data_IF_957908604495
#
_entry.id   IF_957908604495
#
_cell.length_a   1.000
_cell.length_b   1.000
_cell.length_c   1.000
_cell.angle_alpha   90.00
_cell.angle_beta   90.00
_cell.angle_gamma   90.00
#
_symmetry.space_group_name_H-M   'P 1'
#
loop_
_entity.id
_entity.type
_entity.pdbx_description
1 polymer ?
#
# COMPACT_ATOMS: atom_id res chain seq x y z
N UNK A 1 -61.10 16.41 18.62
CA UNK A 1 -59.83 15.83 19.94
C UNK A 1 -59.35 14.48 20.01
N UNK A 2 -58.77 13.97 19.58
CA UNK A 2 -57.20 13.99 19.39
C UNK A 2 -56.46 12.82 18.11
N UNK A 3 -55.97 13.69 17.17
CA UNK A 3 -55.12 12.71 16.25
C UNK A 3 -54.08 11.86 17.20
N UNK A 4 -54.83 10.49 17.53
CA UNK A 4 -53.29 9.77 17.47
C UNK A 4 -52.92 8.89 16.49
N UNK A 5 -51.44 9.20 16.62
CA UNK A 5 -50.55 8.64 15.76
C UNK A 5 -50.57 7.07 14.47
N UNK A 6 -50.57 7.86 13.48
CA UNK A 6 -49.63 7.48 12.72
C UNK A 6 -48.22 7.26 12.37
N UNK A 7 -47.29 7.29 13.48
CA UNK A 7 -46.14 7.32 13.77
C UNK A 7 -45.40 5.86 14.51
N UNK A 8 -45.99 4.85 13.86
CA UNK A 8 -45.01 3.92 14.26
C UNK A 8 -44.70 2.57 13.49
N UNK A 9 -43.99 3.35 12.47
CA UNK A 9 -43.86 2.72 11.37
C UNK A 9 -42.75 3.33 10.35
N UNK A 10 -41.84 4.15 10.78
CA UNK A 10 -40.39 5.36 10.08
C UNK A 10 -39.49 5.10 11.32
N UNK A 11 -39.45 4.64 12.20
CA UNK A 11 -38.39 4.75 13.24
C UNK A 11 -38.18 3.79 13.54
N UNK A 12 -37.20 2.58 13.18
CA UNK A 12 -36.17 1.68 13.67
C UNK A 12 -36.14 0.74 13.04
N UNK A 13 -35.24 0.87 11.26
CA UNK A 13 -34.30 0.36 10.94
C UNK A 13 -34.25 1.36 9.29
N UNK A 14 -33.33 2.10 10.54
CA UNK A 14 -32.11 2.71 9.51
C UNK A 14 -30.96 1.40 9.83
N UNK A 15 -31.20 0.32 9.22
CA UNK A 15 -29.73 -0.47 8.88
C UNK A 15 -29.43 0.97 8.36
N UNK A 16 -27.86 1.19 8.71
CA UNK A 16 -26.72 1.63 8.53
C UNK A 16 -26.51 0.22 7.24
N UNK A 17 -27.14 0.60 6.01
CA UNK A 17 -26.43 -0.16 4.78
C UNK A 17 -24.95 0.23 5.09
N UNK A 18 -24.15 -1.33 5.35
CA UNK A 18 -22.77 -1.17 5.22
C UNK A 18 -23.03 -1.49 3.92
N UNK A 19 -22.67 -0.61 3.33
CA UNK A 19 -21.91 -0.86 1.55
C UNK A 19 -21.10 -2.07 1.73
N UNK A 20 -21.43 -3.01 1.01
CA UNK A 20 -20.84 -4.20 1.31
C UNK A 20 -19.77 -3.57 -0.22
N UNK A 21 -18.27 -3.89 0.89
CA UNK A 21 -17.01 -3.71 -0.16
C UNK A 21 -17.35 -4.70 -1.26
N UNK A 22 -16.88 -3.93 -2.59
CA UNK A 22 -17.10 -5.03 -4.07
C UNK A 22 -15.47 -6.36 -4.28
N UNK A 23 -15.71 -7.23 -4.04
CA UNK A 23 -14.46 -8.08 -3.84
C UNK A 23 -15.24 -8.62 -2.42
N UNK A 24 -14.58 -10.46 -2.70
CA UNK A 24 -14.90 -11.15 -1.76
C UNK A 24 -13.51 -11.35 -0.23
N UNK A 25 -12.37 -10.52 -0.60
CA UNK A 25 -11.27 -10.37 -0.16
C UNK A 25 -10.54 -11.47 0.13
N UNK A 26 -10.93 -12.57 -1.46
CA UNK A 26 -9.58 -13.50 -1.52
C UNK A 26 -8.62 -12.90 -2.20
N UNK A 27 -7.66 -13.41 -2.95
CA UNK A 27 -6.32 -13.04 -3.48
C UNK A 27 -6.52 -13.21 -4.49
N UNK A 28 -7.37 -13.72 -5.42
CA UNK A 28 -8.46 -13.74 -6.35
C UNK A 28 -9.30 -12.60 -6.85
N UNK A 29 -9.98 -12.32 -5.63
CA UNK A 29 -11.01 -11.46 -5.75
C UNK A 29 -10.96 -10.39 -4.79
N UNK A 30 -9.91 -9.96 -4.41
CA UNK A 30 -9.22 -8.92 -3.33
C UNK A 30 -10.52 -7.69 -3.22
N UNK A 31 -10.75 -7.36 -1.54
CA UNK A 31 -11.68 -5.75 -1.67
C UNK A 31 -11.29 -4.98 -2.25
N UNK A 32 -11.92 -3.90 -2.76
CA UNK A 32 -11.90 -3.03 -3.76
C UNK A 32 -12.00 -1.90 -3.47
N UNK A 33 -11.03 -1.17 -2.65
CA UNK A 33 -10.85 0.31 -1.89
C UNK A 33 -10.91 1.62 -2.68
N UNK A 34 -12.36 2.17 -2.79
CA UNK A 34 -12.62 3.86 -3.47
C UNK A 34 -12.94 4.20 -2.46
N UNK A 35 -12.89 3.84 -1.29
CA UNK A 35 -13.46 5.56 -0.60
C UNK A 35 -13.28 5.41 0.83
N UNK A 36 -12.58 6.45 2.11
CA UNK A 36 -12.65 6.31 2.97
C UNK A 36 -13.02 4.99 3.84
N UNK A 37 -14.48 5.28 3.55
CA UNK A 37 -15.83 4.07 4.25
C UNK A 37 -15.24 2.79 4.05
N UNK A 38 -15.07 2.32 2.79
CA UNK A 38 -14.36 1.06 1.81
C UNK A 38 -13.42 0.90 3.11
N UNK A 39 -12.62 1.80 3.21
CA UNK A 39 -10.97 1.55 4.20
C UNK A 39 -10.62 1.16 5.14
N UNK A 40 -12.06 1.79 6.03
CA UNK A 40 -13.10 1.47 7.33
C UNK A 40 -13.22 0.15 7.38
N UNK A 41 -14.04 -0.03 6.68
CA UNK A 41 -14.75 -1.40 6.70
C UNK A 41 -14.12 -2.24 6.57
N UNK A 42 -12.61 -2.12 5.70
CA UNK A 42 -11.60 -2.91 5.43
C UNK A 42 -10.91 -3.48 6.62
N UNK A 43 -10.49 -2.34 7.80
CA UNK A 43 -9.84 -2.36 8.69
C UNK A 43 -10.53 -3.11 10.00
N UNK A 44 -11.76 -2.88 10.00
CA UNK A 44 -12.95 -3.35 10.65
C UNK A 44 -12.94 -4.94 10.54
N UNK A 45 -13.35 -5.13 9.20
CA UNK A 45 -13.34 -6.50 8.88
C UNK A 45 -12.24 -7.52 8.75
N UNK A 46 -11.24 -7.11 9.17
CA UNK A 46 -10.04 -7.77 9.72
C UNK A 46 -9.45 -7.83 10.88
N UNK A 47 -10.08 -6.77 11.72
CA UNK A 47 -9.76 -6.97 13.22
C UNK A 47 -11.69 -7.59 14.25
N UNK A 48 -11.97 -8.11 13.18
CA UNK A 48 -12.94 -9.03 13.60
C UNK A 48 -12.82 -10.42 12.84
N UNK A 49 -11.82 -10.84 12.76
CA UNK A 49 -11.63 -12.03 12.37
C UNK A 49 -11.07 -12.32 10.87
N UNK A 50 -11.89 -11.92 10.09
CA UNK A 50 -11.23 -12.10 8.47
C UNK A 50 -9.34 -11.75 8.33
N UNK A 51 -8.54 -12.51 8.96
CA UNK A 51 -7.38 -11.56 9.22
C UNK A 51 -6.82 -11.78 7.94
N UNK A 52 -7.01 -12.81 7.16
CA UNK A 52 -6.66 -13.50 5.74
C UNK A 52 -6.99 -12.40 4.68
N UNK A 53 -8.35 -11.46 4.66
CA UNK A 53 -8.54 -10.46 3.57
C UNK A 53 -7.65 -10.16 2.77
N UNK A 54 -7.75 -9.61 1.34
CA UNK A 54 -6.84 -8.86 0.78
C UNK A 54 -7.36 -7.58 0.37
N UNK A 55 -6.72 -6.79 -0.08
CA UNK A 55 -7.17 -5.16 -0.70
C UNK A 55 -6.26 -4.72 -1.62
N UNK A 56 -7.36 -4.08 -2.61
CA UNK A 56 -6.43 -3.32 -3.79
C UNK A 56 -6.84 -1.92 -3.45
N UNK A 57 -6.15 -0.91 -3.18
CA UNK A 57 -6.63 0.46 -3.17
C UNK A 57 -6.60 0.73 -4.80
N UNK A 58 -7.77 1.70 -4.64
CA UNK A 58 -8.45 2.33 -6.41
C UNK A 58 -8.61 3.86 -6.16
N UNK A 59 -8.33 4.50 -4.91
CA UNK A 59 -7.79 5.84 -4.54
C UNK A 59 -7.13 6.55 -3.74
N UNK A 60 -7.13 7.62 -3.84
CA UNK A 60 -6.02 8.10 -2.67
C UNK A 60 -6.67 7.93 -0.55
N UNK A 61 -6.54 7.62 0.18
CA UNK A 61 -7.12 7.95 1.02
C UNK A 61 -6.94 8.86 2.08
N UNK A 62 -7.65 9.54 2.84
CA UNK A 62 -7.36 10.91 4.29
C UNK A 62 -8.30 10.08 5.41
N UNK A 63 -7.09 10.27 5.95
CA UNK A 63 -7.65 9.81 7.30
C UNK A 63 -8.14 11.08 8.42
N UNK A 64 -7.80 12.21 7.64
CA UNK A 64 -8.08 13.51 8.70
C UNK A 64 -9.33 13.82 9.55
N UNK A 65 -11.13 13.17 8.72
CA UNK A 65 -11.71 13.45 9.18
C UNK A 65 -12.46 12.22 10.51
N UNK A 66 -11.27 10.73 10.15
CA UNK A 66 -11.41 10.20 11.22
C UNK A 66 -10.53 9.94 12.51
N UNK A 67 -9.32 10.30 12.29
CA UNK A 67 -8.20 10.68 13.36
C UNK A 67 -7.55 11.54 13.20
N UNK A 68 -7.25 12.72 14.50
CA UNK A 68 -7.10 13.58 14.93
C UNK A 68 -6.42 14.28 16.20
N UNK A 69 -5.68 15.32 16.42
CA UNK A 69 -5.55 15.62 17.85
C UNK A 69 -5.56 17.12 17.80
N UNK A 70 -6.40 17.35 18.94
CA UNK A 70 -6.86 18.81 19.34
C UNK A 70 -5.68 19.03 20.93
N UNK A 71 -4.78 19.49 20.80
CA UNK A 71 -4.07 19.67 21.97
C UNK A 71 -4.47 20.75 23.23
N UNK A 72 -5.17 21.70 22.41
CA UNK A 72 -5.81 22.95 23.01
C UNK A 72 -6.90 21.91 23.76
N UNK A 73 -8.30 21.38 23.88
CA UNK A 73 -9.38 20.73 23.64
C UNK A 73 -8.90 19.51 24.43
N UNK A 74 -8.01 18.96 24.38
CA UNK A 74 -7.36 17.59 25.03
C UNK A 74 -8.10 16.81 23.88
N UNK A 75 -8.55 16.55 22.47
CA UNK A 75 -9.27 15.76 22.14
C UNK A 75 -8.54 14.58 21.02
N UNK A 76 -8.81 13.81 21.29
CA UNK A 76 -7.69 12.98 20.37
C UNK A 76 -9.04 11.50 19.92
N UNK A 77 -8.87 11.70 18.37
CA UNK A 77 -9.25 10.63 17.94
C UNK A 77 -8.44 9.67 17.11
N UNK A 78 -7.66 8.42 17.21
CA UNK A 78 -7.06 7.65 16.91
C UNK A 78 -7.12 6.87 15.83
N UNK A 79 -6.25 6.63 15.12
CA UNK A 79 -6.19 5.54 13.94
C UNK A 79 -6.24 4.55 14.44
N UNK A 80 -7.00 3.50 14.64
CA UNK A 80 -6.85 1.90 14.68
C UNK A 80 -6.27 1.43 14.34
N UNK A 81 -4.71 0.13 14.41
CA UNK A 81 -4.47 -0.14 12.96
C UNK A 81 -5.57 -1.54 12.47
N UNK A 82 -4.99 -1.91 11.38
CA UNK A 82 -5.08 -2.87 10.31
C UNK A 82 -4.58 -4.23 11.11
N UNK A 83 -5.00 -5.33 12.09
CA UNK A 83 -4.52 -6.14 13.01
C UNK A 83 -4.20 -5.25 14.16
N UNK A 84 -4.99 -5.07 14.76
CA UNK A 84 -5.03 -4.75 16.55
C UNK A 84 -3.96 -5.64 17.23
N UNK A 85 -3.19 -5.20 17.06
CA UNK A 85 -2.07 -6.35 18.05
C UNK A 85 -2.54 -6.26 19.77
N UNK A 86 -2.26 -5.38 20.39
CA UNK A 86 -2.72 -4.74 21.67
C UNK A 86 -4.03 -6.03 22.17
N UNK A 87 -4.91 -6.34 21.29
CA UNK A 87 -6.22 -7.22 21.23
C UNK A 87 -6.11 -7.95 20.67
N UNK A 88 -4.67 -9.19 20.43
CA UNK A 88 -4.39 -10.16 19.81
C UNK A 88 -4.69 -10.31 18.28
N UNK A 89 -5.24 -9.31 17.55
CA UNK A 89 -5.47 -9.52 16.44
C UNK A 89 -4.40 -9.29 15.56
N UNK A 90 -3.98 -10.05 14.10
CA UNK A 90 -2.78 -9.85 13.35
C UNK A 90 -3.47 -10.25 11.75
N UNK A 91 -2.75 -9.16 10.94
CA UNK A 91 -3.18 -9.07 9.94
C UNK A 91 -2.00 -10.16 9.00
N UNK A 92 -3.02 -10.63 8.21
CA UNK A 92 -2.27 -12.08 7.23
C UNK A 92 -2.72 -12.47 5.83
N UNK A 93 -3.28 -11.19 5.38
CA UNK A 93 -4.07 -10.96 3.69
C UNK A 93 -2.77 -10.51 2.86
N UNK A 94 -3.53 -9.79 2.23
CA UNK A 94 -2.41 -9.28 0.70
C UNK A 94 -3.11 -7.73 0.56
N UNK A 95 -2.31 -6.86 0.55
CA UNK A 95 -2.97 -5.29 0.84
C UNK A 95 -1.84 -4.43 -0.34
N UNK A 96 -2.52 -4.39 -1.41
CA UNK A 96 -1.68 -3.74 -2.31
C UNK A 96 -2.28 -1.94 -2.78
N UNK A 97 -1.47 -1.53 -2.56
CA UNK A 97 -1.83 0.07 -2.62
C UNK A 97 -1.71 0.90 -3.95
N UNK A 98 -1.53 -0.39 -5.31
CA UNK A 98 -1.95 0.16 -6.70
C UNK A 98 -0.87 1.12 -7.02
N UNK A 99 -0.11 2.07 -5.77
CA UNK A 99 0.54 3.53 -5.99
C UNK A 99 0.10 4.81 -5.30
N UNK A 100 -1.51 4.38 -5.21
CA UNK A 100 -2.06 5.23 -3.66
C UNK A 100 -1.58 5.31 -2.81
N UNK A 101 -1.93 6.55 -2.06
CA UNK A 101 -1.05 6.46 -0.50
C UNK A 101 -2.34 7.15 0.20
N UNK A 102 -2.14 6.87 1.47
CA UNK A 102 -2.52 6.71 3.03
C UNK A 102 -2.44 8.03 3.99
N UNK A 103 -2.96 8.86 4.23
CA UNK A 103 -2.83 10.74 4.45
C UNK A 103 -3.41 11.05 5.88
N UNK A 104 -2.61 11.16 6.94
CA UNK A 104 -2.85 11.74 7.96
C UNK A 104 -3.31 10.25 9.07
N UNK A 105 -2.60 9.50 8.98
CA UNK A 105 -3.08 8.32 10.39
C UNK A 105 -2.44 8.92 11.53
N UNK A 106 -3.27 9.19 12.66
CA UNK A 106 -2.77 9.82 13.84
C UNK A 106 -3.16 9.08 15.29
N UNK A 107 -2.55 8.88 15.63
CA UNK A 107 -2.09 8.10 17.05
C UNK A 107 -1.30 9.08 18.10
N UNK A 108 -1.96 9.28 19.50
CA UNK A 108 -1.32 9.82 20.28
C UNK A 108 -1.41 9.00 21.65
N UNK A 109 -0.49 8.00 21.27
CA UNK A 109 -0.28 7.37 22.98
C UNK A 109 0.87 6.30 23.40
N UNK A 110 1.39 7.45 24.56
CA UNK A 110 2.47 6.82 25.19
C UNK A 110 2.56 5.20 25.83
N UNK A 111 1.19 4.75 26.00
CA UNK A 111 1.37 3.43 26.42
C UNK A 111 0.93 2.22 25.60
N UNK A 112 0.59 2.36 24.24
CA UNK A 112 -0.32 1.73 23.39
C UNK A 112 1.28 0.96 22.55
N UNK A 113 0.63 -0.46 22.66
CA UNK A 113 2.25 -0.81 21.61
C UNK A 113 2.26 -1.29 20.30
N UNK A 114 2.48 -1.33 19.31
CA UNK A 114 2.26 -2.23 17.83
C UNK A 114 1.24 -1.46 17.21
N UNK A 115 1.89 -0.13 16.78
CA UNK A 115 1.44 1.08 16.21
C UNK A 115 1.99 1.40 15.03
N UNK A 116 1.06 1.67 13.99
CA UNK A 116 1.59 1.98 12.67
C UNK A 116 0.34 1.67 12.00
N UNK A 117 -0.02 1.92 10.53
CA UNK A 117 -0.74 1.92 9.60
C UNK A 117 -1.44 0.48 9.66
N UNK A 118 -0.71 -0.48 10.04
CA UNK A 118 -0.90 -1.89 10.36
C UNK A 118 -0.39 -2.03 11.96
N UNK A 119 -1.30 -2.56 12.81
CA UNK A 119 -0.79 -2.77 14.06
C UNK A 119 0.69 -4.74 14.17
N UNK A 120 -0.33 -5.48 14.37
CA UNK A 120 0.59 -6.57 14.42
C UNK A 120 0.37 -7.62 12.74
N UNK A 121 1.18 -8.08 12.18
CA UNK A 121 1.19 -8.54 10.24
C UNK A 121 1.74 -9.73 10.76
N UNK A 122 1.44 -10.94 10.12
CA UNK A 122 1.82 -12.41 10.40
C UNK A 122 1.28 -13.52 8.99
N UNK A 123 2.92 -13.22 7.92
CA UNK A 123 2.67 -13.87 6.34
C UNK A 123 2.17 -12.86 5.71
N UNK A 124 1.91 -11.77 6.34
CA UNK A 124 1.12 -10.87 4.79
C UNK A 124 1.93 -10.24 4.06
N UNK A 125 1.53 -9.76 3.16
CA UNK A 125 2.23 -8.73 1.83
C UNK A 125 1.43 -7.75 1.88
N UNK A 126 2.37 -6.97 2.19
CA UNK A 126 2.18 -5.54 1.73
C UNK A 126 3.32 -4.74 0.83
N UNK A 127 2.19 -3.96 -0.31
CA UNK A 127 2.89 -3.68 -0.94
C UNK A 127 2.36 -2.62 -1.99
N UNK A 128 3.13 -1.23 -2.45
CA UNK A 128 2.97 -0.60 -3.65
C UNK A 128 1.92 0.59 -2.94
N UNK A 129 2.28 0.38 -1.75
CA UNK A 129 1.69 2.23 -0.96
C UNK A 129 2.42 3.11 -0.22
N UNK A 130 2.11 4.30 -0.03
CA UNK A 130 2.72 5.30 0.76
C UNK A 130 1.94 5.72 1.51
N UNK A 131 2.51 5.98 2.92
CA UNK A 131 1.66 6.70 3.85
C UNK A 131 2.73 8.33 3.88
N UNK A 132 1.72 9.22 4.33
CA UNK A 132 2.34 10.81 4.27
C UNK A 132 1.20 11.11 5.22
N UNK A 133 2.15 12.22 6.05
CA UNK A 133 1.71 12.48 6.97
C UNK A 133 1.25 12.36 8.24
N UNK A 134 2.16 10.91 8.73
CA UNK A 134 1.65 10.20 10.03
C UNK A 134 2.19 10.90 10.81
N UNK A 135 1.36 10.98 12.21
CA UNK A 135 1.70 11.36 13.39
C UNK A 135 1.22 10.12 14.66
N UNK A 136 2.28 9.28 14.62
CA UNK A 136 2.40 8.14 15.81
C UNK A 136 3.13 8.10 16.65
N UNK A 137 2.52 8.34 17.80
CA UNK A 137 3.23 8.60 19.12
C UNK A 137 2.74 7.49 19.60
N UNK A 138 3.40 6.17 20.10
CA UNK A 138 2.70 4.76 20.99
C UNK A 138 3.91 4.32 21.63
N UNK A 139 3.93 3.26 22.59
CA UNK A 139 4.49 2.35 23.27
C UNK A 139 5.61 2.04 22.86
N UNK A 140 5.57 0.47 22.63
CA UNK A 140 6.75 0.01 22.20
C UNK A 140 6.52 -0.70 20.67
N UNK A 141 7.30 -0.88 19.92
CA UNK A 141 7.56 -1.27 18.87
C UNK A 141 6.45 -0.20 17.55
N UNK A 142 6.87 0.62 17.39
CA UNK A 142 6.37 1.72 16.29
C UNK A 142 6.46 1.72 14.96
N UNK A 143 5.86 2.10 14.12
CA UNK A 143 6.21 1.70 12.82
C UNK A 143 5.50 3.07 11.97
N UNK A 144 6.29 3.20 11.24
CA UNK A 144 5.05 4.43 10.47
C UNK A 144 4.35 3.95 9.43
N UNK A 145 4.77 2.21 8.59
CA UNK A 145 3.90 1.47 8.39
C UNK A 145 3.43 0.14 9.06
N UNK A 146 3.95 -0.85 9.92
CA UNK A 146 4.03 -1.49 10.68
C UNK A 146 4.35 -1.69 12.25
N UNK A 147 3.43 -1.66 13.01
CA UNK A 147 4.12 -1.94 14.36
C UNK A 147 5.31 -3.08 14.92
N UNK A 148 4.40 -4.07 14.23
CA UNK A 148 5.17 -5.56 14.57
C UNK A 148 4.88 -6.35 13.36
N UNK A 149 5.67 -6.98 12.71
CA UNK A 149 5.12 -7.97 11.64
C UNK A 149 6.37 -9.30 12.13
N UNK A 150 5.88 -10.83 11.56
CA UNK A 150 6.30 -11.50 11.33
C UNK A 150 6.15 -12.45 9.94
N UNK A 151 6.93 -13.03 9.53
CA UNK A 151 7.68 -13.39 8.54
C UNK A 151 6.24 -12.62 7.09
N UNK A 152 6.53 -11.43 7.27
CA UNK A 152 5.87 -10.22 6.42
C UNK A 152 6.92 -9.82 5.04
N UNK A 153 6.32 -9.75 4.03
CA UNK A 153 6.41 -9.30 2.85
C UNK A 153 6.14 -7.91 2.51
N UNK A 154 7.36 -6.82 2.53
CA UNK A 154 6.87 -5.30 2.44
C UNK A 154 7.69 -4.63 1.12
N UNK A 155 7.03 -4.53 0.13
CA UNK A 155 7.47 -4.20 -1.09
C UNK A 155 6.88 -3.31 -2.11
N UNK A 156 8.15 -2.02 -2.31
CA UNK A 156 7.47 -0.96 -2.57
C UNK A 156 6.67 -0.11 -2.28
N UNK A 157 7.08 0.12 -0.67
CA UNK A 157 6.49 1.11 0.29
C UNK A 157 7.12 2.57 0.92
N UNK A 158 6.60 3.21 1.09
CA UNK A 158 7.25 4.33 1.92
C UNK A 158 6.03 4.86 2.69
N UNK A 159 6.92 6.00 3.71
CA UNK A 159 6.30 6.63 4.94
C UNK A 159 7.06 7.96 4.98
N UNK A 160 5.96 8.99 5.42
CA UNK A 160 6.59 10.28 5.74
C UNK A 160 5.60 10.30 6.66
N UNK A 161 6.41 11.33 7.77
CA UNK A 161 5.78 11.94 8.89
C UNK A 161 6.64 12.07 10.17
N UNK A 162 6.16 12.17 11.32
CA UNK A 162 6.71 11.88 12.75
C UNK A 162 6.33 11.03 13.70
N UNK A 163 7.47 10.05 14.19
CA UNK A 163 7.13 9.00 15.03
C UNK A 163 7.63 8.72 16.16
N UNK A 164 6.93 8.49 17.26
CA UNK A 164 7.60 8.92 18.72
C UNK A 164 7.13 7.74 19.34
N UNK A 165 7.90 6.96 20.40
CA UNK A 165 7.86 6.40 20.83
C UNK A 165 9.02 4.99 21.88
N UNK A 166 9.03 3.83 22.02
CA UNK A 166 10.27 2.95 22.16
C UNK A 166 10.20 1.89 21.02
N UNK A 167 11.40 1.24 20.53
CA UNK A 167 11.51 0.96 19.24
C UNK A 167 11.12 1.25 18.00
N UNK A 168 11.41 2.55 17.85
CA UNK A 168 10.35 3.53 16.59
C UNK A 168 11.29 3.13 15.22
N UNK A 169 10.89 3.55 13.98
CA UNK A 169 10.94 3.27 12.71
C UNK A 169 10.15 3.55 12.15
N UNK A 170 10.60 4.67 11.17
CA UNK A 170 9.75 4.89 9.62
C UNK A 170 8.91 3.39 9.06
N UNK A 171 9.59 2.32 8.71
CA UNK A 171 8.88 1.51 8.33
C UNK A 171 7.99 0.65 9.43
N UNK A 172 8.68 -0.48 9.84
CA UNK A 172 8.69 -1.50 10.76
C UNK A 172 9.02 -1.09 12.38
N UNK A 173 8.69 -1.45 13.07
CA UNK A 173 8.83 -1.00 14.87
C UNK A 173 10.00 -2.64 15.28
N UNK A 174 9.03 -3.53 14.80
CA UNK A 174 9.63 -4.40 15.32
C UNK A 174 9.52 -5.65 14.09
N UNK A 175 10.47 -6.34 13.64
CA UNK A 175 10.80 -7.46 12.00
C UNK A 175 11.39 -8.72 12.40
N UNK A 176 10.57 -9.32 11.80
CA UNK A 176 10.63 -11.21 12.84
C UNK A 176 10.80 -11.92 11.33
N UNK A 177 11.61 -12.37 10.67
CA UNK A 177 11.74 -13.18 9.81
C UNK A 177 10.25 -12.40 8.62
N UNK A 178 11.02 -10.88 8.51
CA UNK A 178 10.28 -10.11 7.28
C UNK A 178 11.77 -9.99 6.22
N UNK A 179 10.85 -9.47 5.40
CA UNK A 179 11.58 -9.31 3.73
C UNK A 179 10.79 -7.27 3.70
N UNK A 180 11.74 -6.83 3.32
CA UNK A 180 11.96 -5.32 2.96
C UNK A 180 12.37 -5.44 1.75
N UNK A 181 11.85 -4.86 1.07
CA UNK A 181 12.06 -4.60 -0.84
C UNK A 181 11.34 -3.36 -1.19
N UNK A 182 13.20 -2.38 -1.69
CA UNK A 182 12.34 -1.47 -2.64
C UNK A 182 11.83 -0.09 -1.67
N UNK A 183 12.00 0.34 -0.40
CA UNK A 183 11.26 0.71 0.28
C UNK A 183 12.09 1.91 0.75
N UNK A 184 11.57 3.11 1.26
CA UNK A 184 11.91 3.99 2.13
C UNK A 184 11.22 4.82 2.76
N UNK A 185 11.98 5.51 3.99
CA UNK A 185 11.55 6.53 5.07
C UNK A 185 12.05 7.81 4.89
N UNK A 186 11.27 9.05 4.87
CA UNK A 186 11.48 10.25 5.07
C UNK A 186 10.78 10.62 6.76
N UNK A 187 10.71 9.36 7.80
CA UNK A 187 10.13 9.82 8.70
C UNK A 187 11.46 10.38 9.95
N UNK A 188 10.74 11.70 10.40
CA UNK A 188 11.52 11.87 12.06
C UNK A 188 11.20 10.88 12.78
N UNK A 189 12.22 10.02 12.99
CA UNK A 189 12.18 9.56 14.59
C UNK A 189 12.23 10.13 15.54
N UNK A 190 11.59 9.72 16.90
CA UNK A 190 12.84 10.09 18.17
C UNK A 190 12.09 9.13 19.18
N UNK A 191 12.99 8.80 20.00
CA UNK A 191 12.93 8.04 21.46
C UNK A 191 14.37 7.49 21.60
N UNK A 192 13.88 6.16 22.49
CA UNK A 192 15.74 5.91 22.89
C UNK A 192 16.14 4.93 22.24
N UNK A 193 15.20 3.93 21.28
CA UNK A 193 15.99 3.00 20.71
C UNK A 193 15.16 3.51 18.79
N UNK A 194 15.17 4.57 18.43
CA UNK A 194 14.85 4.52 17.43
C UNK A 194 16.01 4.53 15.81
N UNK A 195 14.64 4.52 14.70
CA UNK A 195 16.13 4.41 13.66
C UNK A 195 15.19 4.80 12.18
N UNK A 196 15.40 4.90 10.77
CA UNK A 196 14.59 5.30 9.63
C UNK A 196 13.98 4.18 9.34
N UNK A 197 14.49 2.86 9.53
CA UNK A 197 13.57 1.98 8.66
C UNK A 197 13.42 0.79 9.42
N UNK A 198 13.62 0.01 10.32
CA UNK A 198 13.75 -1.10 11.27
C UNK A 198 14.30 -0.86 12.81
N UNK A 199 13.01 -0.57 13.31
CA UNK A 199 13.34 -0.69 14.87
C UNK A 199 14.33 -1.73 15.35
N UNK A 200 13.68 -3.23 15.24
CA UNK A 200 14.14 -3.98 15.81
C UNK A 200 14.41 -5.56 14.89
N UNK A 201 15.15 -5.90 14.46
CA UNK A 201 15.39 -7.02 13.19
C UNK A 201 16.05 -8.40 13.79
N UNK A 202 15.15 -9.58 13.66
CA UNK A 202 15.46 -10.68 13.65
C UNK A 202 15.00 -11.65 12.70
N UNK A 203 16.29 -12.48 11.96
CA UNK A 203 16.34 -12.66 10.86
C UNK A 203 15.55 -12.46 9.57
N UNK A 204 15.61 -10.98 9.62
CA UNK A 204 15.00 -10.19 8.59
C UNK A 204 15.79 -9.68 7.34
N UNK A 205 15.47 -9.49 6.16
CA UNK A 205 15.88 -8.77 5.30
C UNK A 205 15.57 -7.72 4.63
N UNK A 206 16.98 -6.74 4.02
CA UNK A 206 16.58 -5.43 3.26
C UNK A 206 17.13 -5.24 2.15
N UNK A 207 16.64 -5.12 0.88
CA UNK A 207 17.09 -4.97 -0.29
C UNK A 207 16.30 -3.51 -1.05
N UNK A 208 17.68 -3.22 -1.57
CA UNK A 208 17.55 -1.61 -1.47
C UNK A 208 16.53 -0.51 -0.72
N UNK A 209 16.41 -0.74 -0.06
CA UNK A 209 15.98 -0.19 1.23
C UNK A 209 16.42 1.42 1.98
N UNK A 210 15.87 2.32 1.62
CA UNK A 210 16.72 3.83 1.49
C UNK A 210 16.12 4.67 3.09
N UNK A 211 16.90 5.54 3.13
CA UNK A 211 16.76 6.56 4.10
C UNK A 211 17.80 7.62 3.89
N UNK A 212 17.26 8.86 4.12
CA UNK A 212 17.32 9.92 4.88
C UNK A 212 18.50 10.38 5.81
N UNK A 213 19.70 9.81 5.63
CA UNK A 213 20.72 10.02 6.80
C UNK A 213 20.99 11.21 7.35
N UNK A 214 20.01 12.78 6.91
CA UNK A 214 20.07 14.00 7.58
C UNK A 214 18.81 13.93 8.17
N UNK A 215 17.87 13.14 8.54
CA UNK A 215 16.77 13.05 9.22
C UNK A 215 17.44 11.94 10.31
N UNK A 216 17.78 10.78 9.69
CA UNK A 216 17.55 9.99 11.29
C UNK A 216 19.06 9.19 10.62
N UNK A 217 20.37 9.20 11.42
CA UNK A 217 21.74 8.61 11.31
C UNK A 217 21.84 7.07 11.23
N UNK A 218 20.98 6.39 11.64
CA UNK A 218 20.82 5.11 11.40
C UNK A 218 19.40 4.36 10.81
N UNK A 219 19.91 3.35 9.89
CA UNK A 219 18.64 2.59 9.43
C UNK A 219 17.87 1.54 9.80
N UNK A 220 18.68 0.96 11.16
CA UNK A 220 18.13 0.05 11.76
C UNK A 220 18.66 0.16 13.34
N UNK A 221 17.89 0.28 13.92
CA UNK A 221 17.63 0.34 15.66
C UNK A 221 18.24 -0.21 16.16
N UNK A 222 18.26 -2.00 15.87
CA UNK A 222 18.61 -3.25 16.71
C UNK A 222 18.49 -4.26 15.81
N UNK A 223 20.16 -5.64 15.72
CA UNK A 223 19.91 -5.98 14.41
C UNK A 223 20.66 -6.20 13.37
N UNK A 224 21.40 -6.70 12.51
CA UNK A 224 22.33 -6.86 11.55
C UNK A 224 21.28 -6.92 9.96
N UNK A 225 21.15 -5.85 9.66
CA UNK A 225 20.85 -5.73 8.31
C UNK A 225 20.86 -4.36 7.24
N UNK A 226 21.11 -4.51 6.67
CA UNK A 226 22.12 -3.45 5.48
C UNK A 226 21.11 -2.47 5.02
N UNK A 227 21.18 -0.93 5.02
CA UNK A 227 20.33 -0.14 4.51
C UNK A 227 20.65 0.38 3.56
N UNK A 228 20.43 1.37 2.89
CA UNK A 228 21.03 2.47 2.23
C UNK A 228 20.38 3.46 2.23
N UNK A 229 21.66 4.45 3.62
CA UNK A 229 21.70 5.97 3.83
C UNK A 229 22.03 6.52 2.68
N UNK A 230 20.76 7.80 2.14
CA UNK A 230 20.88 8.33 1.09
C UNK A 230 21.16 9.80 1.75
N UNK A 231 21.55 11.38 1.09
CA UNK A 231 21.17 12.77 1.41
C UNK A 231 20.35 12.96 0.77
N UNK A 232 19.90 13.79 1.68
CA UNK A 232 18.54 14.42 1.78
C UNK A 232 18.11 15.41 -0.32
N UNK A 233 19.73 16.03 -0.58
CA UNK A 233 19.66 16.16 -1.97
C UNK A 233 19.27 14.89 -3.04
N UNK A 234 19.97 13.92 -2.58
CA UNK A 234 19.54 12.89 -3.75
C UNK A 234 18.50 12.29 -3.60
N UNK A 235 17.08 12.35 -2.79
CA UNK A 235 16.04 12.32 -2.92
C UNK A 235 15.27 13.50 -3.67
N UNK A 236 15.94 14.75 -3.37
CA UNK A 236 15.37 15.75 -4.16
C UNK A 236 15.85 15.78 -5.73
N UNK A 237 16.82 15.16 -6.08
CA UNK A 237 17.06 15.31 -7.53
C UNK A 237 17.01 14.25 -8.43
N UNK A 238 16.19 13.26 -8.08
CA UNK A 238 15.71 11.86 -8.97
C UNK A 238 16.81 10.38 -8.55
N UNK A 239 18.09 10.96 -7.91
CA UNK A 239 18.85 9.64 -7.70
C UNK A 239 17.98 8.99 -7.03
N UNK A 240 17.29 9.16 -5.78
CA UNK A 240 16.53 8.13 -5.19
C UNK A 240 15.40 7.32 -6.20
N UNK A 241 14.79 7.91 -6.80
CA UNK A 241 13.93 7.60 -8.14
C UNK A 241 14.16 6.29 -8.97
N UNK A 242 15.72 7.12 -9.56
CA UNK A 242 15.88 6.01 -10.16
C UNK A 242 16.47 4.99 -9.91
N UNK A 243 17.12 5.33 -8.61
CA UNK A 243 17.97 3.51 -7.94
C UNK A 243 16.33 2.32 -7.64
N UNK A 244 15.11 3.61 -6.96
CA UNK A 244 13.86 2.71 -6.92
C UNK A 244 13.22 1.85 -8.48
N UNK A 245 13.66 2.74 -9.39
CA UNK A 245 13.13 1.82 -11.01
C UNK A 245 14.10 1.17 -11.47
N UNK A 246 15.30 0.98 -10.77
CA UNK A 246 16.21 0.17 -11.57
C UNK A 246 15.61 -1.24 -10.95
N UNK A 247 15.46 -0.81 -9.11
CA UNK A 247 15.32 -2.19 -8.70
C UNK A 247 13.94 -3.08 -9.55
N UNK A 248 13.01 -2.09 -9.60
CA UNK A 248 11.48 -2.36 -9.99
C UNK A 248 12.10 -3.44 -11.80
N UNK A 249 13.07 -2.72 -12.24
CA UNK A 249 13.26 -3.42 -14.12
C UNK A 249 14.17 -4.57 -13.47
N UNK A 250 14.76 -4.64 -12.65
CA UNK A 250 15.91 -5.50 -12.69
C UNK A 250 15.26 -7.20 -12.02
N UNK A 251 13.80 -7.17 -11.27
CA UNK A 251 13.38 -7.96 -10.62
C UNK A 251 12.52 -8.98 -11.76
N UNK A 252 12.34 -8.01 -12.79
CA UNK A 252 11.19 -8.61 -13.93
C UNK A 252 9.78 -7.91 -13.57
N UNK A 253 9.91 -7.00 -13.35
CA UNK A 253 8.95 -6.18 -14.19
C UNK A 253 6.96 -6.25 -12.78
N UNK A 254 7.38 -5.24 -12.42
CA UNK A 254 5.61 -4.94 -12.18
C UNK A 254 5.52 -3.28 -12.37
N UNK A 255 5.04 -3.47 -14.11
CA UNK A 255 4.92 -2.63 -15.06
C UNK A 255 3.95 -1.58 -14.86
N UNK A 256 3.43 -1.53 -13.81
CA UNK A 256 2.18 -0.71 -13.36
C UNK A 256 2.55 0.81 -12.35
N UNK A 257 3.66 0.46 -12.02
CA UNK A 257 3.89 1.21 -10.64
C UNK A 257 5.61 1.68 -11.30
N UNK A 258 5.88 3.15 -11.49
CA UNK A 258 7.20 3.52 -11.17
C UNK A 258 7.15 4.57 -10.29
N UNK A 259 8.76 5.50 -9.92
CA UNK A 259 8.73 6.07 -8.71
C UNK A 259 9.17 7.59 -9.78
N UNK A 260 8.34 8.85 -9.79
CA UNK A 260 8.68 10.05 -10.29
C UNK A 260 8.96 11.06 -9.17
N UNK A 261 9.18 12.31 -9.25
CA UNK A 261 9.19 13.39 -8.40
C UNK A 261 7.79 14.34 -7.91
N UNK A 262 7.60 13.93 -6.97
CA UNK A 262 6.11 14.89 -6.99
C UNK A 262 6.77 16.31 -6.41
N UNK A 263 5.09 17.34 -6.18
CA UNK A 263 5.61 18.46 -6.61
C UNK A 263 6.25 19.36 -5.31
N UNK A 264 7.12 18.60 -4.10
CA UNK A 264 7.58 18.86 -3.21
C UNK A 264 9.22 18.25 -3.84
N UNK A 265 9.68 17.90 -5.15
CA UNK A 265 10.75 16.75 -5.35
C UNK A 265 11.07 16.00 -4.81
N UNK A 266 10.40 15.16 -3.94
CA UNK A 266 10.53 13.93 -3.48
C UNK A 266 9.60 12.28 -4.16
N UNK A 267 10.11 11.30 -3.95
CA UNK A 267 9.97 10.33 -4.53
C UNK A 267 8.73 10.00 -4.50
N UNK A 268 7.72 9.77 -5.58
CA UNK A 268 5.97 9.34 -4.93
C UNK A 268 5.97 8.13 -6.32
N UNK A 269 4.73 7.59 -6.18
CA UNK A 269 4.31 6.83 -7.03
C UNK A 269 3.41 7.92 -8.06
N UNK A 270 3.99 7.15 -9.51
CA UNK A 270 3.31 7.82 -10.72
C UNK A 270 1.94 7.68 -10.59
N UNK A 271 1.16 9.31 -10.89
CA UNK A 271 -0.53 8.99 -10.74
C UNK A 271 -1.04 8.72 -12.06
N UNK A 272 -0.26 8.51 -12.71
CA UNK A 272 -0.51 7.97 -14.01
C UNK A 272 -0.74 6.37 -14.19
N UNK A 273 -1.32 5.77 -13.42
CA UNK A 273 -2.73 4.97 -13.40
C UNK A 273 -4.24 5.42 -13.56
N UNK A 274 -4.08 6.44 -13.91
CA UNK A 274 -5.31 7.21 -13.50
C UNK A 274 -6.01 7.04 -15.45
N UNK A 275 -5.09 6.07 -16.23
CA UNK A 275 -5.34 6.09 -17.43
C UNK A 275 -5.57 4.84 -18.00
N UNK A 276 -5.35 4.05 -16.59
CA UNK A 276 -5.39 2.28 -16.72
C UNK A 276 -6.90 2.00 -16.93
N UNK A 277 -7.65 2.37 -17.58
CA UNK A 277 -8.94 1.41 -17.96
C UNK A 277 -8.68 0.28 -17.76
N UNK A 278 -8.98 -0.64 -16.79
CA UNK A 278 -9.15 -1.92 -16.68
C UNK A 278 -10.23 -2.49 -17.48
N UNK A 279 -9.99 -3.56 -18.67
CA UNK A 279 -10.84 -3.42 -19.12
C UNK A 279 -11.83 -4.70 -19.29
N UNK A 280 -11.82 -6.06 -18.53
CA UNK A 280 -12.39 -6.71 -17.93
C UNK A 280 -11.91 -7.42 -16.47
N UNK A 281 -12.52 -7.96 -15.54
CA UNK A 281 -12.58 -9.56 -14.88
C UNK A 281 -13.45 -10.39 -15.43
N UNK A 282 -13.47 -11.35 -16.32
CA UNK A 282 -13.65 -12.95 -16.14
C UNK A 282 -13.20 -13.27 -16.58
N UNK A 283 -12.39 -14.82 -15.99
CA UNK A 283 -11.91 -15.89 -16.49
C UNK A 283 -10.44 -15.67 -17.56
N UNK A 284 -9.84 -14.47 -17.67
CA UNK A 284 -8.75 -14.62 -17.81
C UNK A 284 -8.09 -13.29 -18.11
N UNK A 285 -6.55 -13.49 -17.81
CA UNK A 285 -5.36 -12.46 -18.54
C UNK A 285 -5.92 -10.80 -18.12
N UNK A 286 -5.41 -10.57 -16.86
CA UNK A 286 -5.42 -9.22 -16.73
C UNK A 286 -4.34 -8.67 -17.89
N UNK A 287 -5.21 -7.15 -18.51
CA UNK A 287 -4.01 -6.78 -19.36
C UNK A 287 -4.09 -5.83 -19.46
N UNK A 288 -3.33 -4.36 -19.34
CA UNK A 288 -3.07 -3.03 -18.92
C UNK A 288 -2.19 -2.57 -20.57
N UNK A 289 -2.63 -0.91 -20.52
CA UNK A 289 -2.25 -0.41 -21.75
C UNK A 289 -2.04 0.67 -21.01
N UNK A 290 -0.22 1.10 -21.21
CA UNK A 290 0.54 2.26 -21.06
C UNK A 290 1.09 2.76 -21.85
N UNK A 291 0.05 4.21 -22.86
CA UNK A 291 0.83 4.59 -23.51
C UNK A 291 0.46 3.99 -24.92
N UNK A 292 1.66 3.26 -25.75
CA UNK A 292 1.80 2.38 -26.50
C UNK A 292 2.23 1.23 -26.40
N UNK A 293 2.20 0.98 -24.76
CA UNK A 293 2.85 -0.54 -24.67
C UNK A 293 1.27 -1.09 -24.01
N UNK A 294 1.45 -2.39 -24.13
CA UNK A 294 0.31 -3.58 -23.46
C UNK A 294 1.24 -4.47 -22.68
N UNK A 295 0.79 -4.15 -21.26
CA UNK A 295 1.31 -5.30 -20.28
C UNK A 295 0.56 -6.49 -19.79
N UNK A 296 1.06 -7.40 -19.32
CA UNK A 296 -0.18 -8.62 -19.04
C UNK A 296 0.32 -8.96 -17.57
N UNK A 297 -0.33 -9.23 -16.69
CA UNK A 297 -0.21 -9.61 -15.19
C UNK A 297 -0.74 -10.96 -14.85
N UNK A 298 0.03 -11.90 -15.24
CA UNK A 298 -0.49 -13.54 -14.79
C UNK A 298 0.59 -14.43 -14.22
N UNK A 299 0.05 -15.10 -12.99
CA UNK A 299 0.86 -15.91 -12.35
C UNK A 299 0.94 -17.32 -12.94
N UNK A 300 0.64 -17.35 -14.33
CA UNK A 300 0.28 -18.54 -14.61
C UNK A 300 0.85 -18.05 -16.27
N UNK A 301 1.64 -19.15 -16.92
CA UNK A 301 2.28 -18.82 -18.46
C UNK A 301 1.25 -19.40 -18.95
N UNK A 302 0.80 -18.35 -20.06
CA UNK A 302 -0.42 -18.25 -20.87
C UNK A 302 0.31 -18.29 -22.20
N UNK A 303 0.22 -19.08 -23.51
CA UNK A 303 -0.13 -18.46 -24.20
C UNK A 303 -1.07 -17.09 -25.01
N UNK A 304 -0.09 -16.61 -25.71
CA UNK A 304 -0.37 -15.50 -26.32
C UNK A 304 -0.84 -15.43 -27.90
N UNK A 305 -1.45 -14.81 -28.40
CA UNK A 305 -1.41 -14.67 -29.85
C UNK A 305 -2.40 -13.19 -29.60
N UNK A 306 -1.58 -11.92 -30.14
CA UNK A 306 -1.97 -10.52 -30.51
C UNK A 306 -2.61 -10.70 -32.25
N UNK A 307 -3.91 -9.89 -32.35
CA UNK A 307 -4.37 -9.50 -33.56
C UNK A 307 -4.33 -8.08 -33.71
N UNK A 308 -4.02 -7.69 -34.76
CA UNK A 308 -5.00 -6.08 -34.97
C UNK A 308 -6.25 -6.47 -35.76
N UNK A 309 -6.71 -5.18 -35.74
CA UNK A 309 -8.03 -4.66 -36.10
C UNK A 309 -8.61 -5.69 -37.78
N UNK A 310 -7.58 -6.18 -38.28
CA UNK A 310 -7.47 -6.60 -39.79
C UNK A 310 -7.36 -8.06 -39.33
N UNK A 311 -7.37 -8.49 -38.52
CA UNK A 311 -7.06 -10.46 -38.61
C UNK A 311 -5.54 -10.63 -38.16
N UNK A 312 -4.79 -9.86 -38.80
CA UNK A 312 -3.12 -10.01 -39.18
C UNK A 312 -2.58 -10.54 -37.53
N UNK A 313 -1.44 -11.28 -37.00
CA UNK A 313 -1.51 -11.44 -36.34
C UNK A 313 0.31 -10.39 -36.10
N UNK A 314 0.28 -9.63 -35.10
CA UNK A 314 0.97 -8.73 -34.87
C UNK A 314 2.37 -9.15 -33.98
N UNK A 315 1.91 -10.34 -32.93
CA UNK A 315 2.78 -10.93 -31.99
C UNK A 315 2.35 -12.32 -31.57
N UNK A 316 3.36 -12.96 -31.01
CA UNK A 316 2.84 -14.60 -30.71
C UNK A 316 4.16 -14.38 -29.06
N UNK A 317 3.52 -14.86 -28.29
CA UNK A 317 4.20 -14.91 -26.71
C UNK A 317 3.88 -15.74 -25.78
N UNK A 318 4.67 -15.88 -24.82
CA UNK A 318 3.76 -16.55 -23.49
C UNK A 318 3.64 -15.17 -22.30
N UNK A 319 2.69 -14.86 -21.88
CA UNK A 319 2.24 -14.37 -20.73
C UNK A 319 2.66 -15.03 -19.94
N UNK A 320 3.89 -15.13 -19.53
CA UNK A 320 4.39 -14.88 -17.51
C UNK A 320 4.51 -13.69 -16.94
N UNK A 321 4.38 -13.90 -15.91
CA UNK A 321 4.41 -12.66 -14.79
C UNK A 321 5.00 -10.99 -15.08
N UNK A 322 4.01 -10.27 -15.10
CA UNK A 322 4.13 -9.05 -15.28
C UNK A 322 5.04 -8.51 -16.38
N UNK A 323 4.51 -9.13 -17.57
CA UNK A 323 5.17 -8.96 -18.60
C UNK A 323 5.01 -7.52 -19.73
N UNK A 324 5.97 -6.97 -19.84
CA UNK A 324 5.54 -5.87 -21.20
C UNK A 324 5.66 -6.70 -22.38
N UNK A 325 4.41 -6.51 -23.16
CA UNK A 325 4.65 -7.32 -24.44
C UNK A 325 4.87 -6.42 -25.44
N UNK A 326 5.20 -4.96 -25.46
CA UNK A 326 6.56 -3.92 -26.13
C UNK A 326 5.48 -3.18 -26.66
N UNK A 327 5.66 -2.47 -27.93
CA UNK A 327 5.58 -1.27 -28.43
C UNK A 327 3.80 -1.40 -29.38
N UNK A 328 2.98 -0.99 -29.29
CA UNK A 328 2.16 -1.19 -30.39
C UNK A 328 1.42 0.34 -30.73
N UNK A 329 1.53 0.69 -32.16
CA UNK A 329 1.03 1.85 -32.51
C UNK A 329 -0.64 1.80 -32.15
N UNK A 330 -0.92 3.16 -31.68
CA UNK A 330 -2.11 3.35 -31.88
C UNK A 330 -2.99 2.55 -33.02
N UNK A 331 -4.14 1.84 -32.37
CA UNK A 331 -5.16 0.92 -33.15
C UNK A 331 -5.90 0.13 -31.71
N UNK A 332 -6.71 -0.61 -32.68
CA UNK A 332 -7.60 -2.10 -32.34
C UNK A 332 -6.97 -3.52 -32.05
N UNK A 333 -6.79 -4.06 -30.99
CA UNK A 333 -5.63 -5.42 -30.90
C UNK A 333 -6.85 -6.10 -30.70
N UNK A 334 -6.77 -7.71 -30.61
CA UNK A 334 -7.24 -8.95 -30.26
C UNK A 334 -6.29 -9.56 -29.33
N UNK A 335 -6.51 -10.01 -27.72
CA UNK A 335 -5.86 -10.97 -27.47
C UNK A 335 -6.44 -11.46 -26.85
N UNK A 336 -6.23 -13.00 -26.96
CA UNK A 336 -7.17 -14.22 -26.83
C UNK A 336 -8.47 -13.79 -26.59
N UNK A 337 -8.82 -13.43 -27.84
CA UNK A 337 -10.53 -13.16 -28.29
C UNK A 337 -11.49 -11.71 -27.59
N UNK A 338 -10.37 -11.01 -26.83
CA UNK A 338 -10.83 -9.51 -26.37
C UNK A 338 -10.38 -8.41 -26.74
N UNK A 339 -10.69 -7.15 -26.77
CA UNK A 339 -10.66 -6.13 -27.46
C UNK A 339 -9.66 -5.41 -27.13
N UNK A 340 -8.55 -4.63 -27.09
CA UNK A 340 -7.78 -3.91 -26.61
C UNK A 340 -7.93 -2.58 -27.09
N UNK A 341 -7.70 -1.34 -27.04
CA UNK A 341 -7.34 -0.32 -27.39
C UNK A 341 -6.35 0.60 -27.17
N UNK A 342 -5.34 0.85 -27.80
CA UNK A 342 -4.10 1.64 -27.96
C UNK A 342 -4.74 3.40 -28.20
N UNK A 343 -3.88 3.82 -27.85
CA UNK A 343 -4.45 5.62 -27.98
C UNK A 343 -3.31 6.58 -27.68
N UNK A 344 -2.74 7.28 -28.19
CA UNK A 344 -2.12 8.12 -27.90
C UNK A 344 -2.08 8.78 -26.81
#
# INVERSE_FOLDING_TARGET
MKRILIYTLLLLSLHLYSHAMEGEGSQENPFLIDSLDDFLQFRDTVNNGFQNACALLRTDIDLSSVCYGDEEKEEYQHWLPIGEGNSGQTYEGCFDGQGHIIRNPYVHSSTENFRGLFGSTHKATIRNVGVENAHIHGGYYIGGLIGKGDSTLIENCYTRGDIYGYFVSGIIGNASNCTLRNCYSLCSTKGNYHSALIGYATQTTAENCLFDSQIVNNGVGFGEVTTLAMKREQFRNGTVCQKLNDFITSQGNDALIHWEQDADSLPSFSKNANGLKQIHQEGGLPIYVQGHHIFLQTNQEIPLTIYNSRGAIVRRGIGDQNRDLGYFPTGIYIINGKKIIVTD
#
